data_IF_083890254062
#
_entry.id   IF_083890254062
#
_cell.length_a   1.000
_cell.length_b   1.000
_cell.length_c   1.000
_cell.angle_alpha   90.00
_cell.angle_beta   90.00
_cell.angle_gamma   90.00
#
_symmetry.space_group_name_H-M   'P 1'
#
loop_
_entity.id
_entity.type
_entity.pdbx_description
1 polymer ?
2 non-polymer ?
3 water ?
#
# COMPACT_ATOMS: atom_id res chain seq x y z
N UNK A 1 -4.57 37.06 -3.90
CA UNK A 1 -3.39 36.19 -3.97
C UNK A 1 -3.34 35.19 -2.81
N UNK A 2 -3.76 33.95 -3.02
CA UNK A 2 -3.71 32.99 -1.93
C UNK A 2 -2.31 32.39 -1.85
N UNK A 3 -1.80 32.29 -0.63
CA UNK A 3 -0.49 31.73 -0.39
C UNK A 3 -0.62 30.91 0.88
N UNK A 4 -0.49 29.59 0.73
CA UNK A 4 -0.63 28.67 1.84
C UNK A 4 0.63 28.56 2.69
N UNK A 5 1.72 29.24 2.34
CA UNK A 5 2.94 29.12 3.09
C UNK A 5 2.72 29.46 4.56
N UNK A 6 3.21 28.58 5.42
CA UNK A 6 3.18 28.84 6.85
C UNK A 6 3.14 27.56 7.66
N UNK A 7 2.98 27.76 8.96
CA UNK A 7 2.90 26.65 9.91
C UNK A 7 1.51 26.69 10.50
N UNK A 8 0.86 25.55 10.57
CA UNK A 8 -0.59 25.48 10.83
C UNK A 8 -0.91 24.40 11.86
N UNK A 9 -1.72 24.74 12.85
CA UNK A 9 -2.03 23.86 13.96
C UNK A 9 -3.49 23.40 13.87
N UNK A 10 -3.73 22.09 14.06
CA UNK A 10 -5.07 21.56 13.90
C UNK A 10 -6.04 22.10 14.97
N UNK A 11 -7.15 22.65 14.50
CA UNK A 11 -8.21 23.13 15.39
C UNK A 11 -9.35 22.14 15.50
N UNK A 12 -9.87 21.67 14.37
CA UNK A 12 -10.95 20.70 14.32
C UNK A 12 -10.67 19.69 13.21
N UNK A 13 -11.28 18.52 13.38
CA UNK A 13 -11.16 17.41 12.44
C UNK A 13 -12.48 16.62 12.55
N UNK A 14 -13.37 16.87 11.60
CA UNK A 14 -14.74 16.39 11.63
C UNK A 14 -14.93 15.20 10.71
N UNK A 15 -15.47 14.11 11.26
CA UNK A 15 -15.89 12.93 10.51
C UNK A 15 -14.73 12.18 9.86
N UNK A 16 -13.55 12.21 10.48
CA UNK A 16 -12.38 11.57 9.89
C UNK A 16 -12.50 10.05 9.91
N UNK A 17 -13.10 9.49 10.96
CA UNK A 17 -13.17 8.05 11.05
C UNK A 17 -14.00 7.44 9.92
N UNK A 18 -15.13 8.08 9.56
CA UNK A 18 -15.91 7.56 8.44
C UNK A 18 -15.18 7.73 7.12
N UNK A 19 -14.44 8.83 6.97
CA UNK A 19 -13.63 9.00 5.78
C UNK A 19 -12.62 7.87 5.67
N UNK A 20 -11.91 7.57 6.75
CA UNK A 20 -10.94 6.49 6.72
C UNK A 20 -11.63 5.14 6.50
N UNK A 21 -12.82 4.95 7.07
CA UNK A 21 -13.54 3.69 6.86
C UNK A 21 -13.83 3.47 5.37
N UNK A 22 -14.20 4.54 4.66
CA UNK A 22 -14.45 4.46 3.23
C UNK A 22 -13.18 4.12 2.43
N UNK A 23 -12.00 4.38 3.00
CA UNK A 23 -10.74 3.95 2.44
C UNK A 23 -10.32 2.56 2.92
N UNK A 24 -11.19 1.88 3.68
CA UNK A 24 -10.96 0.51 4.16
C UNK A 24 -9.87 0.44 5.22
N UNK A 25 -9.57 1.54 5.89
CA UNK A 25 -8.65 1.53 7.02
C UNK A 25 -9.33 0.81 8.18
N UNK A 26 -8.62 -0.13 8.80
CA UNK A 26 -9.33 -0.91 9.81
C UNK A 26 -9.49 -0.11 11.10
N UNK A 27 -10.44 -0.55 11.93
CA UNK A 27 -10.94 0.28 13.02
C UNK A 27 -9.80 0.67 13.98
N UNK A 28 -8.82 -0.20 14.21
CA UNK A 28 -7.76 0.19 15.15
C UNK A 28 -7.01 1.43 14.67
N UNK A 29 -6.68 1.49 13.39
CA UNK A 29 -5.93 2.64 12.91
C UNK A 29 -6.84 3.86 12.78
N UNK A 30 -8.11 3.65 12.45
CA UNK A 30 -9.03 4.79 12.44
C UNK A 30 -9.05 5.48 13.78
N UNK A 31 -9.15 4.72 14.88
CA UNK A 31 -9.23 5.35 16.19
C UNK A 31 -7.93 6.04 16.55
N UNK A 32 -6.79 5.38 16.29
CA UNK A 32 -5.48 6.00 16.51
C UNK A 32 -5.37 7.29 15.72
N UNK A 33 -5.69 7.22 14.43
CA UNK A 33 -5.46 8.37 13.56
C UNK A 33 -6.32 9.54 13.96
N UNK A 34 -7.55 9.27 14.42
CA UNK A 34 -8.45 10.36 14.74
C UNK A 34 -8.10 11.04 16.06
N UNK A 35 -7.29 10.41 16.90
CA UNK A 35 -6.78 11.07 18.08
C UNK A 35 -5.56 11.95 17.79
N UNK A 36 -4.96 11.80 16.62
CA UNK A 36 -3.79 12.59 16.27
C UNK A 36 -4.22 14.00 15.85
N UNK A 37 -3.37 14.97 16.18
CA UNK A 37 -3.63 16.37 15.87
C UNK A 37 -2.40 16.96 15.19
N UNK A 38 -2.09 16.49 13.98
CA UNK A 38 -0.84 16.92 13.32
C UNK A 38 -0.85 18.38 12.95
N UNK A 39 0.34 18.94 12.89
CA UNK A 39 0.57 20.24 12.31
C UNK A 39 0.72 20.11 10.80
N UNK A 40 0.55 21.20 10.10
CA UNK A 40 0.94 21.26 8.70
C UNK A 40 1.96 22.36 8.49
N UNK A 41 3.06 22.01 7.83
CA UNK A 41 4.06 22.96 7.38
C UNK A 41 4.02 23.00 5.87
N UNK A 42 3.71 24.17 5.31
CA UNK A 42 3.50 24.33 3.88
C UNK A 42 4.46 25.37 3.34
N UNK A 43 5.12 25.06 2.24
CA UNK A 43 5.84 26.05 1.46
C UNK A 43 5.26 26.04 0.06
N UNK A 44 4.70 27.17 -0.33
CA UNK A 44 4.21 27.38 -1.69
C UNK A 44 5.28 28.23 -2.41
N UNK A 45 5.86 27.69 -3.47
CA UNK A 45 7.06 28.28 -4.13
C UNK A 45 6.73 28.32 -5.62
N UNK A 46 6.12 29.41 -6.07
CA UNK A 46 5.52 29.40 -7.38
C UNK A 46 4.43 28.36 -7.37
N UNK A 47 4.44 27.46 -8.34
CA UNK A 47 3.46 26.38 -8.35
C UNK A 47 4.01 25.08 -7.77
N UNK A 48 5.22 25.11 -7.19
CA UNK A 48 5.74 23.99 -6.44
C UNK A 48 5.26 24.06 -4.99
N UNK A 49 4.49 23.07 -4.55
CA UNK A 49 3.95 23.06 -3.20
C UNK A 49 4.47 21.86 -2.43
N UNK A 50 4.90 22.10 -1.20
CA UNK A 50 5.28 21.05 -0.26
C UNK A 50 4.34 21.19 0.92
N UNK A 51 3.62 20.11 1.23
CA UNK A 51 2.73 20.08 2.39
C UNK A 51 3.20 18.96 3.30
N UNK A 52 3.74 19.31 4.46
CA UNK A 52 4.22 18.32 5.43
C UNK A 52 3.19 18.22 6.55
N UNK A 53 2.58 17.04 6.70
CA UNK A 53 1.64 16.81 7.80
C UNK A 53 2.42 16.04 8.87
N UNK A 54 2.59 16.65 10.04
CA UNK A 54 3.59 16.24 11.03
C UNK A 54 2.97 15.90 12.36
N UNK A 55 3.31 14.73 12.89
CA UNK A 55 2.93 14.36 14.26
C UNK A 55 4.08 13.54 14.84
N UNK A 56 4.04 13.35 16.16
CA UNK A 56 5.22 12.81 16.87
C UNK A 56 5.74 11.53 16.20
N UNK A 57 4.84 10.59 15.91
CA UNK A 57 5.23 9.26 15.48
C UNK A 57 4.87 8.96 14.03
N UNK A 58 4.10 9.83 13.37
CA UNK A 58 3.62 9.59 12.02
C UNK A 58 3.58 10.90 11.23
N UNK A 59 4.10 10.87 10.02
CA UNK A 59 4.14 12.00 9.11
C UNK A 59 3.63 11.55 7.75
N UNK A 60 3.11 12.49 6.97
CA UNK A 60 2.79 12.26 5.57
C UNK A 60 3.18 13.50 4.78
N UNK A 61 3.99 13.33 3.74
CA UNK A 61 4.58 14.43 3.00
C UNK A 61 4.04 14.43 1.57
N UNK A 62 3.56 15.57 1.10
CA UNK A 62 3.21 15.79 -0.29
C UNK A 62 4.18 16.80 -0.89
N UNK A 63 4.57 16.55 -2.12
CA UNK A 63 5.53 17.41 -2.81
C UNK A 63 5.19 17.34 -4.29
N UNK A 64 4.64 18.41 -4.86
CA UNK A 64 4.08 18.35 -6.20
C UNK A 64 4.09 19.72 -6.87
N UNK A 65 3.77 19.72 -8.16
CA UNK A 65 3.62 20.94 -8.94
C UNK A 65 2.15 21.13 -9.27
N UNK A 66 1.59 22.28 -8.90
CA UNK A 66 0.20 22.55 -9.21
C UNK A 66 0.03 22.44 -10.72
N UNK A 67 -1.01 21.73 -11.14
CA UNK A 67 -1.37 21.56 -12.53
C UNK A 67 -0.77 20.35 -13.21
N UNK A 68 0.14 19.61 -12.57
CA UNK A 68 0.84 18.50 -13.21
C UNK A 68 0.52 17.21 -12.47
N UNK A 69 -0.04 16.25 -13.20
CA UNK A 69 -0.36 14.96 -12.62
C UNK A 69 0.91 14.26 -12.15
N UNK A 70 0.81 13.61 -11.00
CA UNK A 70 1.91 12.87 -10.41
C UNK A 70 1.37 11.61 -9.76
N UNK A 71 2.26 10.65 -9.51
CA UNK A 71 1.87 9.43 -8.80
C UNK A 71 2.05 9.62 -7.30
N UNK A 72 0.92 9.69 -6.60
CA UNK A 72 0.88 9.96 -5.16
C UNK A 72 0.86 8.63 -4.43
N UNK A 73 1.83 8.44 -3.54
CA UNK A 73 1.99 7.20 -2.78
C UNK A 73 1.45 7.45 -1.37
N UNK A 74 0.25 6.95 -1.09
CA UNK A 74 -0.43 7.24 0.17
C UNK A 74 -0.01 6.25 1.27
N UNK A 75 1.29 6.03 1.34
CA UNK A 75 1.86 5.09 2.29
C UNK A 75 1.66 5.58 3.72
N UNK A 76 1.06 4.73 4.53
CA UNK A 76 0.79 5.08 5.90
C UNK A 76 -0.59 5.63 6.12
N UNK A 77 -1.31 5.93 5.03
CA UNK A 77 -2.72 6.30 5.14
C UNK A 77 -3.51 5.04 4.82
N UNK A 78 -3.86 4.84 3.54
CA UNK A 78 -4.50 3.62 3.10
C UNK A 78 -3.59 2.79 2.19
N UNK A 79 -2.35 3.22 1.97
CA UNK A 79 -1.34 2.44 1.25
C UNK A 79 -1.74 2.14 -0.19
N UNK A 80 -2.53 3.02 -0.77
CA UNK A 80 -2.82 2.97 -2.18
C UNK A 80 -1.94 3.95 -2.92
N UNK A 81 -1.94 3.80 -4.23
CA UNK A 81 -1.29 4.75 -5.12
C UNK A 81 -2.32 5.33 -6.08
N UNK A 82 -2.26 6.64 -6.26
CA UNK A 82 -3.19 7.37 -7.09
C UNK A 82 -2.41 8.18 -8.11
N UNK A 83 -3.08 8.51 -9.20
CA UNK A 83 -2.58 9.49 -10.14
C UNK A 83 -3.29 10.78 -9.78
N UNK A 84 -2.55 11.70 -9.16
CA UNK A 84 -3.14 12.85 -8.50
C UNK A 84 -2.82 14.13 -9.25
N UNK A 85 -3.82 15.00 -9.37
CA UNK A 85 -3.60 16.34 -9.89
C UNK A 85 -4.21 17.35 -8.92
N UNK A 86 -3.38 18.32 -8.55
CA UNK A 86 -3.79 19.45 -7.73
C UNK A 86 -3.80 20.67 -8.63
N UNK A 87 -4.93 21.36 -8.69
CA UNK A 87 -5.13 22.47 -9.61
C UNK A 87 -5.76 23.65 -8.89
N UNK A 88 -5.47 24.85 -9.40
CA UNK A 88 -6.11 26.06 -8.90
C UNK A 88 -7.52 26.15 -9.43
N UNK A 89 -8.45 26.53 -8.55
CA UNK A 89 -9.84 26.80 -8.88
C UNK A 89 -10.13 28.14 -8.21
N UNK A 90 -9.81 29.25 -8.88
CA UNK A 90 -9.86 30.53 -8.23
C UNK A 90 -8.83 30.55 -7.12
N UNK A 91 -9.29 30.81 -5.90
CA UNK A 91 -8.42 30.85 -4.73
C UNK A 91 -8.47 29.58 -3.93
N UNK A 92 -9.00 28.50 -4.51
CA UNK A 92 -9.02 27.19 -3.89
C UNK A 92 -8.08 26.24 -4.62
N UNK A 93 -7.51 25.32 -3.88
CA UNK A 93 -6.74 24.23 -4.43
C UNK A 93 -7.65 22.99 -4.50
N UNK A 94 -7.76 22.40 -5.70
CA UNK A 94 -8.62 21.25 -5.94
C UNK A 94 -7.76 20.05 -6.27
N UNK A 95 -7.90 19.00 -5.48
CA UNK A 95 -7.10 17.80 -5.66
C UNK A 95 -8.01 16.67 -6.09
N UNK A 96 -7.66 15.99 -7.18
CA UNK A 96 -8.34 14.80 -7.63
C UNK A 96 -7.34 13.67 -7.57
N UNK A 97 -7.69 12.59 -6.86
CA UNK A 97 -6.82 11.43 -6.66
C UNK A 97 -7.40 10.26 -7.43
N UNK A 98 -6.90 10.03 -8.66
CA UNK A 98 -7.46 8.98 -9.50
C UNK A 98 -6.90 7.63 -9.10
N UNK A 99 -7.80 6.65 -8.95
CA UNK A 99 -7.38 5.34 -8.47
C UNK A 99 -8.55 4.39 -8.26
N UNK A 100 -8.38 3.42 -7.35
CA UNK A 100 -9.39 2.39 -7.20
C UNK A 100 -10.70 2.93 -6.64
N UNK A 101 -10.64 3.99 -5.83
CA UNK A 101 -11.82 4.57 -5.20
C UNK A 101 -12.42 5.71 -6.01
N UNK A 102 -13.75 5.73 -6.12
CA UNK A 102 -14.46 6.78 -6.83
C UNK A 102 -14.51 8.07 -6.01
N UNK A 103 -14.43 9.20 -6.70
CA UNK A 103 -14.66 10.48 -6.05
C UNK A 103 -13.67 10.83 -4.95
N UNK A 104 -12.43 10.40 -5.08
CA UNK A 104 -11.42 10.65 -4.06
C UNK A 104 -10.67 11.96 -4.36
N UNK A 105 -10.70 12.89 -3.42
CA UNK A 105 -9.91 14.10 -3.60
C UNK A 105 -10.07 15.00 -2.39
N UNK A 106 -9.64 16.24 -2.54
CA UNK A 106 -9.80 17.19 -1.44
C UNK A 106 -9.76 18.59 -2.01
N UNK A 107 -10.19 19.55 -1.18
CA UNK A 107 -10.19 20.97 -1.52
C UNK A 107 -9.59 21.73 -0.35
N UNK A 108 -8.69 22.68 -0.64
CA UNK A 108 -8.00 23.43 0.39
C UNK A 108 -8.12 24.92 0.09
N UNK A 109 -8.37 25.71 1.13
CA UNK A 109 -8.51 27.15 0.96
C UNK A 109 -8.22 27.84 2.28
N UNK A 110 -8.15 29.16 2.24
CA UNK A 110 -7.86 29.98 3.42
C UNK A 110 -9.04 30.91 3.69
N UNK A 111 -9.44 31.01 4.96
CA UNK A 111 -10.38 32.02 5.47
C UNK A 111 -9.68 32.73 6.63
N UNK A 112 -9.26 33.97 6.42
CA UNK A 112 -8.60 34.67 7.49
C UNK A 112 -7.30 33.97 7.87
N UNK A 113 -7.19 33.58 9.14
CA UNK A 113 -6.04 32.85 9.66
C UNK A 113 -6.30 31.34 9.73
N UNK A 114 -7.32 30.87 9.03
CA UNK A 114 -7.71 29.46 9.02
C UNK A 114 -7.40 28.82 7.68
N UNK A 115 -6.76 27.65 7.73
CA UNK A 115 -6.58 26.78 6.59
C UNK A 115 -7.70 25.74 6.63
N UNK A 116 -8.52 25.71 5.59
CA UNK A 116 -9.66 24.79 5.48
C UNK A 116 -9.33 23.67 4.52
N UNK A 117 -9.67 22.45 4.91
CA UNK A 117 -9.33 21.28 4.11
C UNK A 117 -10.52 20.33 4.18
N UNK A 118 -11.20 20.13 3.06
CA UNK A 118 -12.28 19.16 2.95
C UNK A 118 -11.80 18.00 2.10
N UNK A 119 -11.87 16.78 2.62
CA UNK A 119 -11.45 15.60 1.89
C UNK A 119 -12.65 14.68 1.72
N UNK A 120 -12.68 14.01 0.58
CA UNK A 120 -13.84 13.26 0.12
C UNK A 120 -13.38 11.95 -0.48
N UNK A 121 -14.22 10.91 -0.33
CA UNK A 121 -14.10 9.69 -1.12
C UNK A 121 -15.43 8.97 -1.06
N UNK A 122 -15.90 8.49 -2.21
CA UNK A 122 -17.16 7.74 -2.29
C UNK A 122 -18.30 8.46 -1.56
N UNK A 123 -18.36 9.78 -1.71
CA UNK A 123 -19.42 10.55 -1.12
C UNK A 123 -19.30 10.83 0.37
N UNK A 124 -18.28 10.31 1.02
CA UNK A 124 -18.03 10.57 2.43
C UNK A 124 -17.10 11.76 2.56
N UNK A 125 -17.41 12.67 3.49
CA UNK A 125 -16.73 13.97 3.59
C UNK A 125 -16.17 14.15 4.99
N UNK A 126 -14.91 14.59 5.07
CA UNK A 126 -14.27 14.99 6.31
C UNK A 126 -13.79 16.42 6.18
N UNK A 127 -13.94 17.21 7.22
CA UNK A 127 -13.57 18.64 7.21
C UNK A 127 -12.55 18.90 8.31
N UNK A 128 -11.43 19.52 7.95
CA UNK A 128 -10.38 19.85 8.90
C UNK A 128 -10.14 21.34 8.82
N UNK A 129 -9.86 21.98 9.96
CA UNK A 129 -9.51 23.39 9.98
C UNK A 129 -8.27 23.55 10.84
N UNK A 130 -7.30 24.31 10.33
CA UNK A 130 -6.06 24.57 11.01
C UNK A 130 -5.92 26.08 11.22
N UNK A 131 -5.19 26.46 12.25
CA UNK A 131 -4.92 27.87 12.53
C UNK A 131 -3.46 28.21 12.28
N UNK A 132 -3.22 29.36 11.67
CA UNK A 132 -1.82 29.78 11.43
C UNK A 132 -1.15 30.12 12.75
N UNK A 133 0.06 29.62 12.94
CA UNK A 133 0.81 29.79 14.17
C UNK A 133 2.22 30.23 13.86
N UNK A 134 2.90 30.70 14.89
CA UNK A 134 4.21 31.32 14.70
C UNK A 134 5.34 30.68 15.51
N UNK A 135 5.04 29.79 16.44
CA UNK A 135 6.08 29.14 17.22
C UNK A 135 6.55 27.92 16.45
N UNK A 136 7.84 27.90 16.11
CA UNK A 136 8.37 26.83 15.28
C UNK A 136 9.58 26.19 15.92
N UNK B 2 -15.09 -26.54 -17.02
CA UNK B 2 -13.98 -25.64 -16.74
C UNK B 2 -14.25 -24.88 -15.45
N UNK B 3 -13.21 -24.73 -14.63
CA UNK B 3 -13.33 -24.07 -13.34
C UNK B 3 -12.08 -23.22 -13.12
N UNK B 4 -12.26 -21.90 -13.09
CA UNK B 4 -11.16 -20.96 -12.94
C UNK B 4 -10.71 -20.76 -11.50
N UNK B 5 -11.34 -21.42 -10.52
CA UNK B 5 -10.99 -21.20 -9.12
C UNK B 5 -9.51 -21.46 -8.89
N UNK B 6 -8.87 -20.55 -8.19
CA UNK B 6 -7.47 -20.70 -7.85
C UNK B 6 -6.77 -19.36 -7.75
N UNK B 7 -5.46 -19.47 -7.51
CA UNK B 7 -4.59 -18.32 -7.39
C UNK B 7 -3.58 -18.41 -8.52
N UNK B 8 -3.35 -17.30 -9.19
CA UNK B 8 -2.66 -17.29 -10.48
C UNK B 8 -1.63 -16.15 -10.52
N UNK B 9 -0.39 -16.45 -10.95
CA UNK B 9 0.66 -15.44 -11.05
C UNK B 9 0.93 -15.09 -12.51
N UNK B 10 1.11 -13.80 -12.78
CA UNK B 10 1.32 -13.34 -14.16
C UNK B 10 2.65 -13.83 -14.70
N UNK B 11 2.60 -14.48 -15.86
CA UNK B 11 3.79 -14.95 -16.55
C UNK B 11 4.20 -14.01 -17.67
N UNK B 12 3.26 -13.62 -18.51
CA UNK B 12 3.49 -12.70 -19.62
C UNK B 12 2.31 -11.75 -19.78
N UNK B 13 2.62 -10.59 -20.36
CA UNK B 13 1.61 -9.55 -20.61
C UNK B 13 2.07 -8.80 -21.86
N UNK B 14 1.44 -9.14 -22.99
CA UNK B 14 1.87 -8.70 -24.32
C UNK B 14 0.97 -7.59 -24.85
N UNK B 15 1.58 -6.49 -25.28
CA UNK B 15 0.92 -5.37 -25.97
C UNK B 15 -0.07 -4.62 -25.09
N UNK B 16 0.19 -4.58 -23.78
CA UNK B 16 -0.73 -3.93 -22.86
C UNK B 16 -0.73 -2.41 -23.05
N UNK B 17 0.42 -1.82 -23.39
CA UNK B 17 0.44 -0.36 -23.49
C UNK B 17 -0.44 0.13 -24.63
N UNK B 18 -0.42 -0.56 -25.78
CA UNK B 18 -1.29 -0.15 -26.88
C UNK B 18 -2.76 -0.37 -26.53
N UNK B 19 -3.06 -1.44 -25.78
CA UNK B 19 -4.42 -1.62 -25.32
C UNK B 19 -4.84 -0.44 -24.45
N UNK B 20 -4.02 -0.07 -23.47
CA UNK B 20 -4.36 1.06 -22.62
C UNK B 20 -4.41 2.36 -23.40
N UNK B 21 -3.53 2.53 -24.38
CA UNK B 21 -3.58 3.75 -25.20
C UNK B 21 -4.92 3.87 -25.91
N UNK B 22 -5.46 2.76 -26.41
CA UNK B 22 -6.77 2.76 -27.05
C UNK B 22 -7.89 3.11 -26.08
N UNK B 23 -7.65 2.94 -24.78
CA UNK B 23 -8.57 3.39 -23.75
C UNK B 23 -8.29 4.81 -23.30
N UNK B 24 -7.35 5.49 -23.98
CA UNK B 24 -7.02 6.88 -23.70
C UNK B 24 -6.34 7.05 -22.34
N UNK B 25 -5.76 5.99 -21.81
CA UNK B 25 -4.95 6.10 -20.60
C UNK B 25 -3.66 6.83 -20.96
N UNK B 26 -3.28 7.82 -20.14
CA UNK B 26 -2.13 8.60 -20.57
C UNK B 26 -0.83 7.85 -20.31
N UNK B 27 0.24 8.38 -20.92
CA UNK B 27 1.47 7.60 -21.04
C UNK B 27 2.05 7.28 -19.66
N UNK B 28 1.95 8.20 -18.70
CA UNK B 28 2.55 7.91 -17.41
C UNK B 28 1.92 6.68 -16.78
N UNK B 29 0.59 6.59 -16.84
CA UNK B 29 -0.07 5.45 -16.23
C UNK B 29 0.12 4.19 -17.08
N UNK B 30 0.16 4.32 -18.41
CA UNK B 30 0.48 3.16 -19.25
C UNK B 30 1.82 2.54 -18.83
N UNK B 31 2.84 3.36 -18.62
CA UNK B 31 4.14 2.81 -18.29
C UNK B 31 4.15 2.18 -16.90
N UNK B 32 3.54 2.85 -15.91
CA UNK B 32 3.39 2.26 -14.58
C UNK B 32 2.67 0.92 -14.68
N UNK B 33 1.52 0.92 -15.36
CA UNK B 33 0.66 -0.26 -15.37
C UNK B 33 1.33 -1.45 -16.05
N UNK B 34 2.10 -1.19 -17.10
CA UNK B 34 2.70 -2.29 -17.83
C UNK B 34 3.87 -2.93 -17.07
N UNK B 35 4.42 -2.25 -16.08
CA UNK B 35 5.47 -2.87 -15.27
C UNK B 35 4.90 -3.73 -14.16
N UNK B 36 3.61 -3.59 -13.88
CA UNK B 36 2.96 -4.33 -12.82
C UNK B 36 2.75 -5.77 -13.26
N UNK B 37 2.82 -6.65 -12.28
CA UNK B 37 2.67 -8.10 -12.51
C UNK B 37 1.68 -8.64 -11.49
N UNK B 38 0.41 -8.24 -11.60
CA UNK B 38 -0.58 -8.61 -10.59
C UNK B 38 -0.86 -10.10 -10.57
N UNK B 39 -1.25 -10.57 -9.40
CA UNK B 39 -1.84 -11.89 -9.25
C UNK B 39 -3.33 -11.81 -9.57
N UNK B 40 -3.94 -12.97 -9.87
CA UNK B 40 -5.39 -13.09 -9.93
C UNK B 40 -5.83 -14.16 -8.94
N UNK B 41 -6.80 -13.81 -8.11
CA UNK B 41 -7.46 -14.75 -7.21
C UNK B 41 -8.90 -14.89 -7.67
N UNK B 42 -9.28 -16.10 -8.08
CA UNK B 42 -10.59 -16.33 -8.67
C UNK B 42 -11.33 -17.37 -7.84
N UNK B 43 -12.61 -17.09 -7.58
CA UNK B 43 -13.52 -18.09 -7.03
C UNK B 43 -14.69 -18.18 -7.98
N UNK B 44 -14.86 -19.34 -8.59
CA UNK B 44 -16.01 -19.66 -9.42
C UNK B 44 -16.96 -20.50 -8.55
N UNK B 45 -18.18 -20.00 -8.32
CA UNK B 45 -19.12 -20.59 -7.35
C UNK B 45 -20.44 -20.73 -8.10
N UNK B 46 -20.63 -21.87 -8.76
CA UNK B 46 -21.72 -21.96 -9.72
C UNK B 46 -21.45 -20.96 -10.84
N UNK B 47 -22.44 -20.15 -11.16
CA UNK B 47 -22.24 -19.11 -12.15
C UNK B 47 -21.89 -17.75 -11.53
N UNK B 48 -21.64 -17.71 -10.22
CA UNK B 48 -21.13 -16.52 -9.55
C UNK B 48 -19.61 -16.52 -9.59
N UNK B 49 -19.03 -15.50 -10.23
CA UNK B 49 -17.59 -15.38 -10.40
C UNK B 49 -17.06 -14.17 -9.64
N UNK B 50 -15.97 -14.34 -8.90
CA UNK B 50 -15.24 -13.24 -8.31
C UNK B 50 -13.81 -13.33 -8.85
N UNK B 51 -13.35 -12.26 -9.50
CA UNK B 51 -11.99 -12.19 -10.04
C UNK B 51 -11.30 -11.00 -9.40
N UNK B 52 -10.32 -11.26 -8.55
CA UNK B 52 -9.54 -10.22 -7.89
C UNK B 52 -8.18 -10.13 -8.57
N UNK B 53 -7.90 -8.96 -9.14
CA UNK B 53 -6.61 -8.66 -9.75
C UNK B 53 -5.84 -7.82 -8.73
N UNK B 54 -4.73 -8.37 -8.22
CA UNK B 54 -4.06 -7.85 -7.01
C UNK B 54 -2.60 -7.48 -7.30
N UNK B 55 -2.21 -6.22 -7.07
CA UNK B 55 -0.85 -5.81 -7.38
C UNK B 55 -0.31 -4.84 -6.34
N UNK B 56 1.00 -4.58 -6.43
CA UNK B 56 1.64 -3.57 -5.59
C UNK B 56 0.99 -2.21 -5.79
N UNK B 57 0.72 -1.83 -7.03
CA UNK B 57 0.26 -0.47 -7.27
C UNK B 57 -1.26 -0.31 -7.07
N UNK B 58 -2.08 -1.30 -7.44
CA UNK B 58 -3.53 -1.11 -7.34
C UNK B 58 -4.22 -2.48 -7.48
N UNK B 59 -5.46 -2.57 -6.96
CA UNK B 59 -6.30 -3.76 -7.10
C UNK B 59 -7.47 -3.41 -8.01
N UNK B 60 -8.03 -4.43 -8.69
CA UNK B 60 -9.28 -4.29 -9.43
C UNK B 60 -10.09 -5.56 -9.21
N UNK B 61 -11.33 -5.39 -8.77
CA UNK B 61 -12.19 -6.49 -8.34
C UNK B 61 -13.40 -6.58 -9.27
N UNK B 62 -13.66 -7.77 -9.79
CA UNK B 62 -14.87 -8.06 -10.53
C UNK B 62 -15.71 -9.06 -9.74
N UNK B 63 -17.03 -8.86 -9.75
CA UNK B 63 -17.93 -9.72 -9.01
C UNK B 63 -19.24 -9.74 -9.79
N UNK B 64 -19.55 -10.88 -10.43
CA UNK B 64 -20.69 -10.92 -11.34
C UNK B 64 -21.27 -12.32 -11.45
N UNK B 65 -22.43 -12.40 -12.09
CA UNK B 65 -23.06 -13.66 -12.43
C UNK B 65 -22.95 -13.88 -13.93
N UNK B 66 -22.48 -15.07 -14.33
CA UNK B 66 -22.37 -15.37 -15.76
C UNK B 66 -23.76 -15.30 -16.39
N UNK B 67 -23.86 -14.64 -17.53
CA UNK B 67 -25.12 -14.52 -18.24
C UNK B 67 -25.97 -13.34 -17.85
N UNK B 68 -25.58 -12.56 -16.84
CA UNK B 68 -26.39 -11.46 -16.33
C UNK B 68 -25.65 -10.15 -16.57
N UNK B 69 -26.26 -9.25 -17.33
CA UNK B 69 -25.66 -7.96 -17.57
C UNK B 69 -25.57 -7.18 -16.27
N UNK B 70 -24.46 -6.48 -16.06
CA UNK B 70 -24.27 -5.68 -14.86
C UNK B 70 -23.52 -4.42 -15.21
N UNK B 71 -23.61 -3.42 -14.33
CA UNK B 71 -22.81 -2.21 -14.48
C UNK B 71 -21.42 -2.45 -13.91
N UNK B 72 -20.42 -2.38 -14.78
CA UNK B 72 -19.01 -2.56 -14.40
C UNK B 72 -18.36 -1.19 -14.34
N UNK B 73 -17.84 -0.82 -13.17
CA UNK B 73 -17.16 0.46 -12.98
C UNK B 73 -15.66 0.19 -13.00
N UNK B 74 -15.03 0.62 -14.09
CA UNK B 74 -13.61 0.36 -14.32
C UNK B 74 -12.76 1.45 -13.71
N UNK B 75 -13.07 1.72 -12.45
CA UNK B 75 -12.39 2.74 -11.67
C UNK B 75 -10.97 2.29 -11.38
N UNK B 76 -10.02 3.10 -11.77
CA UNK B 76 -8.63 2.76 -11.57
C UNK B 76 -7.99 2.15 -12.79
N UNK B 77 -8.80 1.82 -13.80
CA UNK B 77 -8.28 1.38 -15.10
C UNK B 77 -8.37 2.59 -16.02
N UNK B 78 -9.49 2.75 -16.73
CA UNK B 78 -9.72 3.93 -17.54
C UNK B 78 -10.85 4.81 -17.03
N UNK B 79 -11.43 4.47 -15.88
CA UNK B 79 -12.44 5.30 -15.22
C UNK B 79 -13.68 5.46 -16.08
N UNK B 80 -13.96 4.46 -16.88
CA UNK B 80 -15.22 4.38 -17.59
C UNK B 80 -16.18 3.44 -16.88
N UNK B 81 -17.43 3.52 -17.29
CA UNK B 81 -18.46 2.59 -16.84
C UNK B 81 -19.01 1.89 -18.06
N UNK B 82 -19.19 0.58 -17.94
CA UNK B 82 -19.71 -0.24 -19.02
C UNK B 82 -20.89 -1.07 -18.52
N UNK B 83 -21.75 -1.45 -19.47
CA UNK B 83 -22.76 -2.45 -19.21
C UNK B 83 -22.19 -3.76 -19.75
N UNK B 84 -21.77 -4.62 -18.83
CA UNK B 84 -20.94 -5.75 -19.15
C UNK B 84 -21.70 -7.06 -18.99
N UNK B 85 -21.49 -7.99 -19.93
CA UNK B 85 -22.01 -9.34 -19.80
C UNK B 85 -20.87 -10.32 -20.02
N UNK B 86 -20.72 -11.25 -19.10
CA UNK B 86 -19.76 -12.34 -19.21
C UNK B 86 -20.56 -13.61 -19.42
N UNK B 87 -20.29 -14.32 -20.50
CA UNK B 87 -21.07 -15.48 -20.89
C UNK B 87 -20.14 -16.66 -21.19
N UNK B 88 -20.64 -17.87 -20.99
CA UNK B 88 -19.91 -19.06 -21.40
C UNK B 88 -19.96 -19.22 -22.91
N UNK B 89 -18.81 -19.53 -23.52
CA UNK B 89 -18.70 -19.84 -24.94
C UNK B 89 -17.87 -21.12 -25.00
N UNK B 90 -18.54 -22.27 -24.87
CA UNK B 90 -17.80 -23.51 -24.71
C UNK B 90 -17.03 -23.50 -23.40
N UNK B 91 -15.72 -23.72 -23.48
CA UNK B 91 -14.88 -23.72 -22.29
C UNK B 91 -14.21 -22.37 -22.08
N UNK B 92 -14.68 -21.34 -22.78
CA UNK B 92 -14.17 -19.99 -22.63
C UNK B 92 -15.21 -19.10 -21.98
N UNK B 93 -14.72 -18.13 -21.23
CA UNK B 93 -15.55 -17.03 -20.76
C UNK B 93 -15.38 -15.85 -21.70
N UNK B 94 -16.50 -15.33 -22.19
CA UNK B 94 -16.52 -14.22 -23.13
C UNK B 94 -17.14 -13.00 -22.49
N UNK B 95 -16.38 -11.92 -22.42
CA UNK B 95 -16.85 -10.69 -21.79
C UNK B 95 -17.03 -9.64 -22.86
N UNK B 96 -18.21 -9.02 -22.88
CA UNK B 96 -18.52 -7.88 -23.74
C UNK B 96 -18.80 -6.70 -22.82
N UNK B 97 -18.07 -5.61 -23.01
CA UNK B 97 -18.17 -4.41 -22.18
C UNK B 97 -18.75 -3.31 -23.05
N UNK B 98 -20.06 -3.12 -22.95
CA UNK B 98 -20.78 -2.14 -23.76
C UNK B 98 -20.58 -0.75 -23.17
N UNK B 99 -20.27 0.20 -24.04
CA UNK B 99 -20.00 1.54 -23.56
C UNK B 99 -19.59 2.45 -24.69
N UNK B 100 -18.67 3.35 -24.40
CA UNK B 100 -18.23 4.33 -25.39
C UNK B 100 -17.33 3.74 -26.45
N UNK B 101 -16.56 2.70 -26.12
CA UNK B 101 -15.57 2.13 -27.01
C UNK B 101 -16.15 0.94 -27.76
N UNK B 102 -15.86 0.88 -29.05
CA UNK B 102 -16.23 -0.24 -29.88
C UNK B 102 -15.38 -1.48 -29.57
N UNK B 103 -16.03 -2.64 -29.59
CA UNK B 103 -15.30 -3.89 -29.59
C UNK B 103 -14.53 -4.14 -28.32
N UNK B 104 -15.02 -3.63 -27.20
CA UNK B 104 -14.33 -3.75 -25.92
C UNK B 104 -14.78 -5.02 -25.22
N UNK B 105 -13.83 -5.88 -24.90
CA UNK B 105 -14.18 -7.07 -24.15
C UNK B 105 -12.94 -7.89 -23.89
N UNK B 106 -13.15 -9.11 -23.46
CA UNK B 106 -12.03 -10.03 -23.22
C UNK B 106 -12.54 -11.45 -23.27
N UNK B 107 -11.59 -12.36 -23.38
CA UNK B 107 -11.85 -13.79 -23.44
C UNK B 107 -10.89 -14.48 -22.48
N UNK B 108 -11.41 -15.37 -21.64
CA UNK B 108 -10.57 -16.05 -20.66
C UNK B 108 -10.76 -17.56 -20.78
N UNK B 109 -9.67 -18.32 -20.69
CA UNK B 109 -9.72 -19.77 -20.78
C UNK B 109 -8.52 -20.40 -20.09
N UNK B 110 -8.55 -21.72 -19.97
CA UNK B 110 -7.48 -22.46 -19.32
C UNK B 110 -6.84 -23.41 -20.32
N UNK B 111 -5.51 -23.47 -20.30
CA UNK B 111 -4.73 -24.50 -21.00
C UNK B 111 -3.80 -25.09 -19.97
N UNK B 112 -4.07 -26.32 -19.55
CA UNK B 112 -3.19 -26.94 -18.57
C UNK B 112 -3.22 -26.16 -17.27
N UNK B 113 -2.04 -25.71 -16.81
CA UNK B 113 -1.91 -24.91 -15.61
C UNK B 113 -1.84 -23.42 -15.93
N UNK B 114 -2.25 -23.04 -17.13
CA UNK B 114 -2.20 -21.66 -17.60
C UNK B 114 -3.60 -21.06 -17.70
N UNK B 115 -3.76 -19.86 -17.14
CA UNK B 115 -4.94 -19.04 -17.35
C UNK B 115 -4.61 -18.05 -18.46
N UNK B 116 -5.34 -18.11 -19.55
CA UNK B 116 -5.17 -17.27 -20.72
C UNK B 116 -6.24 -16.20 -20.74
N UNK B 117 -5.82 -14.96 -21.00
CA UNK B 117 -6.72 -13.81 -20.99
C UNK B 117 -6.33 -12.90 -22.13
N UNK B 118 -7.22 -12.79 -23.12
CA UNK B 118 -7.05 -11.89 -24.25
C UNK B 118 -8.02 -10.73 -24.10
N UNK B 119 -7.51 -9.50 -24.13
CA UNK B 119 -8.35 -8.32 -24.01
C UNK B 119 -8.31 -7.51 -25.30
N UNK B 120 -9.44 -6.96 -25.67
CA UNK B 120 -9.59 -6.25 -26.93
C UNK B 120 -10.35 -4.95 -26.73
N UNK B 121 -9.97 -3.95 -27.53
CA UNK B 121 -10.76 -2.74 -27.68
C UNK B 121 -10.37 -2.09 -28.99
N UNK B 122 -11.38 -1.71 -29.78
CA UNK B 122 -11.16 -1.02 -31.06
C UNK B 122 -10.13 -1.75 -31.91
N UNK B 123 -10.20 -3.08 -31.94
CA UNK B 123 -9.33 -3.87 -32.77
C UNK B 123 -7.93 -4.07 -32.25
N UNK B 124 -7.58 -3.50 -31.10
CA UNK B 124 -6.27 -3.67 -30.46
C UNK B 124 -6.35 -4.86 -29.52
N UNK B 125 -5.33 -5.71 -29.52
CA UNK B 125 -5.35 -6.97 -28.79
C UNK B 125 -4.16 -7.03 -27.84
N UNK B 126 -4.43 -7.40 -26.58
CA UNK B 126 -3.43 -7.66 -25.56
C UNK B 126 -3.63 -9.07 -25.02
N UNK B 127 -2.54 -9.77 -24.77
CA UNK B 127 -2.60 -11.18 -24.35
C UNK B 127 -1.83 -11.32 -23.06
N UNK B 128 -2.47 -11.94 -22.06
CA UNK B 128 -1.89 -12.21 -20.77
C UNK B 128 -1.98 -13.70 -20.48
N UNK B 129 -0.96 -14.25 -19.83
CA UNK B 129 -0.98 -15.63 -19.38
C UNK B 129 -0.51 -15.64 -17.94
N UNK B 130 -1.24 -16.38 -17.11
CA UNK B 130 -0.93 -16.57 -15.71
C UNK B 130 -0.71 -18.05 -15.44
N UNK B 131 0.09 -18.36 -14.42
CA UNK B 131 0.32 -19.74 -14.02
C UNK B 131 -0.35 -20.03 -12.67
N UNK B 132 -0.97 -21.21 -12.54
CA UNK B 132 -1.60 -21.57 -11.27
C UNK B 132 -0.53 -21.84 -10.22
N UNK B 133 -0.74 -21.29 -9.03
CA UNK B 133 0.23 -21.39 -7.94
C UNK B 133 -0.49 -21.80 -6.67
N UNK B 134 0.29 -22.22 -5.70
CA UNK B 134 -0.24 -22.84 -4.48
C UNK B 134 0.18 -22.15 -3.19
N UNK B 135 1.11 -21.20 -3.24
CA UNK B 135 1.54 -20.51 -2.05
C UNK B 135 0.62 -19.34 -1.81
N UNK B 136 0.02 -19.28 -0.61
CA UNK B 136 -0.94 -18.26 -0.23
C UNK B 136 -0.36 -17.39 0.89
N UNK C 2 8.63 -25.39 14.35
CA UNK C 2 9.66 -24.43 14.74
C UNK C 2 9.29 -23.78 16.07
N UNK C 3 10.30 -23.61 16.93
CA UNK C 3 10.11 -22.98 18.24
C UNK C 3 11.31 -22.07 18.46
N UNK C 4 11.07 -20.77 18.49
CA UNK C 4 12.16 -19.81 18.61
C UNK C 4 12.62 -19.60 20.04
N UNK C 5 11.99 -20.26 21.00
CA UNK C 5 12.35 -20.07 22.40
C UNK C 5 13.83 -20.33 22.65
N UNK C 6 14.49 -19.40 23.30
CA UNK C 6 15.87 -19.56 23.65
C UNK C 6 16.58 -18.24 23.79
N UNK C 7 17.89 -18.36 24.04
CA UNK C 7 18.77 -17.22 24.18
C UNK C 7 19.77 -17.29 23.03
N UNK C 8 19.96 -16.18 22.34
CA UNK C 8 20.63 -16.14 21.05
C UNK C 8 21.65 -15.02 21.02
N UNK C 9 22.87 -15.32 20.58
CA UNK C 9 23.97 -14.36 20.54
C UNK C 9 24.29 -13.99 19.10
N UNK C 10 24.51 -12.70 18.86
CA UNK C 10 24.72 -12.20 17.50
C UNK C 10 26.05 -12.71 16.94
N UNK C 11 25.97 -13.36 15.78
CA UNK C 11 27.16 -13.81 15.06
C UNK C 11 27.57 -12.84 13.97
N UNK C 12 26.63 -12.43 13.12
CA UNK C 12 26.88 -11.49 12.04
C UNK C 12 25.71 -10.51 11.94
N UNK C 13 26.01 -9.33 11.37
CA UNK C 13 25.03 -8.26 11.20
C UNK C 13 25.48 -7.50 9.95
N UNK C 14 24.83 -7.79 8.84
CA UNK C 14 25.26 -7.34 7.52
C UNK C 14 24.38 -6.19 7.03
N UNK C 15 25.03 -5.10 6.64
CA UNK C 15 24.38 -3.94 5.99
C UNK C 15 23.40 -3.20 6.92
N UNK C 16 23.65 -3.20 8.22
CA UNK C 16 22.75 -2.57 9.18
C UNK C 16 22.78 -1.05 9.07
N UNK C 17 23.94 -0.46 8.78
CA UNK C 17 23.98 0.99 8.74
C UNK C 17 23.15 1.54 7.60
N UNK C 18 23.16 0.89 6.44
CA UNK C 18 22.32 1.34 5.34
C UNK C 18 20.84 1.14 5.66
N UNK C 19 20.50 0.06 6.36
CA UNK C 19 19.12 -0.12 6.79
C UNK C 19 18.67 1.00 7.70
N UNK C 20 19.49 1.34 8.70
CA UNK C 20 19.12 2.43 9.60
C UNK C 20 19.07 3.76 8.86
N UNK C 21 19.98 3.98 7.91
CA UNK C 21 19.94 5.22 7.14
C UNK C 21 18.64 5.36 6.38
N UNK C 22 18.14 4.26 5.82
CA UNK C 22 16.84 4.28 5.15
C UNK C 22 15.70 4.60 6.12
N UNK C 23 15.90 4.40 7.42
CA UNK C 23 14.95 4.80 8.45
C UNK C 23 15.23 6.20 8.98
N UNK C 24 16.20 6.91 8.39
CA UNK C 24 16.53 8.29 8.73
C UNK C 24 17.16 8.42 10.11
N UNK C 25 17.72 7.33 10.63
CA UNK C 25 18.50 7.41 11.85
C UNK C 25 19.78 8.18 11.55
N UNK C 26 20.11 9.12 12.42
CA UNK C 26 21.24 9.98 12.11
C UNK C 26 22.56 9.25 12.33
N UNK C 27 23.62 9.82 11.78
CA UNK C 27 24.85 9.04 11.64
C UNK C 27 25.45 8.69 13.00
N UNK C 28 25.34 9.55 13.99
CA UNK C 28 25.89 9.23 15.32
C UNK C 28 25.23 7.99 15.91
N UNK C 29 23.90 7.89 15.79
CA UNK C 29 23.24 6.72 16.36
C UNK C 29 23.48 5.48 15.50
N UNK C 30 23.59 5.64 14.17
CA UNK C 30 23.92 4.50 13.30
C UNK C 30 25.25 3.87 13.71
N UNK C 31 26.25 4.70 13.96
CA UNK C 31 27.55 4.15 14.31
C UNK C 31 27.52 3.51 15.69
N UNK C 32 26.88 4.14 16.67
CA UNK C 32 26.67 3.48 17.97
C UNK C 32 25.97 2.14 17.76
N UNK C 33 24.87 2.16 17.01
CA UNK C 33 24.02 0.99 16.91
C UNK C 33 24.74 -0.16 16.23
N UNK C 34 25.55 0.14 15.22
CA UNK C 34 26.18 -0.93 14.47
C UNK C 34 27.36 -1.55 15.20
N UNK C 35 27.89 -0.87 16.22
CA UNK C 35 28.89 -1.50 17.08
C UNK C 35 28.26 -2.41 18.11
N UNK C 36 26.95 -2.32 18.31
CA UNK C 36 26.29 -3.16 19.28
C UNK C 36 26.11 -4.57 18.73
N UNK C 37 26.22 -5.53 19.64
CA UNK C 37 26.04 -6.95 19.32
C UNK C 37 25.04 -7.52 20.31
N UNK C 38 23.77 -7.11 20.21
CA UNK C 38 22.79 -7.51 21.23
C UNK C 38 22.49 -8.99 21.18
N UNK C 39 22.07 -9.51 22.33
CA UNK C 39 21.49 -10.84 22.44
C UNK C 39 19.99 -10.76 22.14
N UNK C 40 19.39 -11.90 21.80
CA UNK C 40 17.94 -12.01 21.74
C UNK C 40 17.49 -13.09 22.72
N UNK C 41 16.53 -12.73 23.57
CA UNK C 41 15.88 -13.67 24.45
C UNK C 41 14.44 -13.80 23.98
N UNK C 42 14.05 -15.00 23.56
CA UNK C 42 12.75 -15.23 22.94
C UNK C 42 11.99 -16.26 23.76
N UNK C 43 10.72 -15.99 24.01
CA UNK C 43 9.80 -17.02 24.53
C UNK C 43 8.63 -17.11 23.57
N UNK C 44 8.46 -18.28 22.98
CA UNK C 44 7.33 -18.59 22.12
C UNK C 44 6.36 -19.40 22.98
N UNK C 45 5.16 -18.87 23.20
CA UNK C 45 4.19 -19.43 24.18
C UNK C 45 2.87 -19.56 23.45
N UNK C 46 2.65 -20.70 22.79
CA UNK C 46 1.54 -20.77 21.86
C UNK C 46 1.85 -19.82 20.73
N UNK C 47 0.89 -18.96 20.40
CA UNK C 47 1.12 -17.93 19.38
C UNK C 47 1.45 -16.59 20.02
N UNK C 48 1.66 -16.56 21.33
CA UNK C 48 2.16 -15.38 22.02
C UNK C 48 3.68 -15.37 21.96
N UNK C 49 4.26 -14.35 21.34
CA UNK C 49 5.70 -14.25 21.13
C UNK C 49 6.27 -13.05 21.92
N UNK C 50 7.36 -13.27 22.65
CA UNK C 50 8.09 -12.19 23.27
C UNK C 50 9.51 -12.26 22.72
N UNK C 51 9.97 -11.16 22.11
CA UNK C 51 11.33 -11.08 21.60
C UNK C 51 11.99 -9.91 22.29
N UNK C 52 12.96 -10.18 23.16
CA UNK C 52 13.72 -9.14 23.85
C UNK C 52 15.08 -8.99 23.18
N UNK C 53 15.38 -7.81 22.63
CA UNK C 53 16.70 -7.51 22.05
C UNK C 53 17.48 -6.70 23.08
N UNK C 54 18.58 -7.26 23.58
CA UNK C 54 19.23 -6.79 24.80
C UNK C 54 20.66 -6.31 24.53
N UNK C 55 20.97 -5.09 24.98
CA UNK C 55 22.32 -4.56 24.89
C UNK C 55 22.57 -3.63 26.06
N UNK C 56 23.85 -3.33 26.28
CA UNK C 56 24.24 -2.34 27.29
C UNK C 56 23.70 -0.95 26.94
N UNK C 57 23.60 -0.64 25.65
CA UNK C 57 23.13 0.68 25.24
C UNK C 57 21.63 0.84 25.43
N UNK C 58 20.85 -0.20 25.11
CA UNK C 58 19.43 -0.03 24.99
C UNK C 58 18.83 -1.41 24.76
N UNK C 59 17.59 -1.58 25.21
CA UNK C 59 16.82 -2.79 24.95
C UNK C 59 15.65 -2.41 24.06
N UNK C 60 15.15 -3.40 23.30
CA UNK C 60 13.94 -3.21 22.53
C UNK C 60 13.12 -4.48 22.71
N UNK C 61 11.88 -4.33 23.13
CA UNK C 61 11.04 -5.46 23.49
C UNK C 61 9.85 -5.51 22.52
N UNK C 62 9.62 -6.69 21.92
CA UNK C 62 8.42 -6.97 21.15
C UNK C 62 7.61 -7.98 21.94
N UNK C 63 6.30 -7.78 21.99
CA UNK C 63 5.40 -8.65 22.76
C UNK C 63 4.10 -8.64 21.99
N UNK C 64 3.78 -9.73 21.30
CA UNK C 64 2.66 -9.71 20.37
C UNK C 64 2.06 -11.11 20.23
N UNK C 65 0.92 -11.17 19.56
CA UNK C 65 0.26 -12.42 19.20
C UNK C 65 0.43 -12.63 17.70
N UNK C 66 0.99 -13.77 17.30
CA UNK C 66 1.13 -14.06 15.89
C UNK C 66 -0.25 -14.07 15.24
N UNK C 67 -0.34 -13.42 14.08
CA UNK C 67 -1.58 -13.31 13.34
C UNK C 67 -2.45 -12.13 13.70
N UNK C 68 -2.10 -11.34 14.72
CA UNK C 68 -2.96 -10.26 15.20
C UNK C 68 -2.25 -8.93 15.05
N UNK C 69 -2.83 -8.04 14.25
CA UNK C 69 -2.23 -6.72 14.09
C UNK C 69 -2.21 -5.95 15.40
N UNK C 70 -1.11 -5.23 15.61
CA UNK C 70 -0.90 -4.40 16.79
C UNK C 70 -0.14 -3.14 16.42
N UNK C 71 -0.28 -2.12 17.27
CA UNK C 71 0.50 -0.92 17.11
C UNK C 71 1.86 -1.15 17.73
N UNK C 72 2.89 -1.13 16.88
CA UNK C 72 4.25 -1.34 17.31
C UNK C 72 4.89 0.03 17.57
N UNK C 73 5.39 0.22 18.79
CA UNK C 73 6.07 1.45 19.17
C UNK C 73 7.58 1.26 18.98
N UNK C 74 8.14 1.86 17.92
CA UNK C 74 9.56 1.75 17.65
C UNK C 74 10.37 2.87 18.30
N UNK C 75 9.89 3.38 19.44
CA UNK C 75 10.71 4.21 20.32
C UNK C 75 12.00 3.48 20.69
N UNK C 76 13.12 4.13 20.43
CA UNK C 76 14.44 3.58 20.66
C UNK C 76 15.08 3.02 19.40
N UNK C 77 14.32 2.87 18.33
CA UNK C 77 14.91 2.57 17.02
C UNK C 77 14.86 3.82 16.15
N UNK C 78 13.76 4.03 15.43
CA UNK C 78 13.53 5.23 14.65
C UNK C 78 12.37 6.07 15.20
N UNK C 79 11.78 5.65 16.32
CA UNK C 79 10.78 6.48 17.05
C UNK C 79 9.53 6.73 16.21
N UNK C 80 9.22 5.80 15.33
CA UNK C 80 7.96 5.78 14.61
C UNK C 80 7.02 4.78 15.25
N UNK C 81 5.78 4.84 14.84
CA UNK C 81 4.80 3.83 15.18
C UNK C 81 4.26 3.23 13.90
N UNK C 82 4.09 1.92 13.94
CA UNK C 82 3.61 1.17 12.80
C UNK C 82 2.44 0.31 13.24
N UNK C 83 1.61 -0.07 12.27
CA UNK C 83 0.61 -1.12 12.48
C UNK C 83 1.22 -2.41 11.97
N UNK C 84 1.61 -3.28 12.89
CA UNK C 84 2.47 -4.41 12.59
C UNK C 84 1.72 -5.72 12.72
N UNK C 85 1.95 -6.63 11.78
CA UNK C 85 1.43 -7.98 11.87
C UNK C 85 2.57 -8.95 11.63
N UNK C 86 2.73 -9.90 12.54
CA UNK C 86 3.67 -10.99 12.43
C UNK C 86 2.86 -12.25 12.20
N UNK C 87 3.11 -12.97 11.10
CA UNK C 87 2.33 -14.14 10.71
C UNK C 87 3.25 -15.34 10.46
N UNK C 88 2.70 -16.54 10.64
CA UNK C 88 3.39 -17.75 10.24
C UNK C 88 3.32 -17.90 8.73
N UNK C 89 4.45 -18.22 8.14
CA UNK C 89 4.57 -18.58 6.73
C UNK C 89 5.35 -19.89 6.79
N UNK C 90 4.64 -20.99 7.01
CA UNK C 90 5.31 -22.25 7.28
C UNK C 90 6.05 -22.19 8.59
N UNK C 91 7.36 -22.44 8.54
CA UNK C 91 8.20 -22.38 9.72
C UNK C 91 8.96 -21.06 9.82
N UNK C 92 8.56 -20.05 9.03
CA UNK C 92 9.12 -18.70 9.10
C UNK C 92 8.09 -17.75 9.69
N UNK C 93 8.58 -16.73 10.38
CA UNK C 93 7.75 -15.63 10.85
C UNK C 93 7.93 -14.46 9.89
N UNK C 94 6.82 -13.92 9.39
CA UNK C 94 6.83 -12.83 8.42
C UNK C 94 6.21 -11.62 9.08
N UNK C 95 6.97 -10.54 9.18
CA UNK C 95 6.50 -9.32 9.81
C UNK C 95 6.33 -8.23 8.78
N UNK C 96 5.15 -7.61 8.78
CA UNK C 96 4.88 -6.42 7.98
C UNK C 96 4.61 -5.27 8.93
N UNK C 97 5.37 -4.18 8.75
CA UNK C 97 5.27 -2.98 9.59
C UNK C 97 4.70 -1.85 8.74
N UNK C 98 3.39 -1.62 8.82
CA UNK C 98 2.71 -0.62 8.00
C UNK C 98 2.85 0.76 8.63
N UNK C 99 3.24 1.74 7.81
CA UNK C 99 3.55 3.08 8.29
C UNK C 99 4.07 3.95 7.18
N UNK C 100 4.88 4.96 7.53
CA UNK C 100 5.29 5.96 6.55
C UNK C 100 6.17 5.35 5.46
N UNK C 101 7.00 4.36 5.83
CA UNK C 101 8.00 3.79 4.95
C UNK C 101 7.43 2.60 4.19
N UNK C 102 7.72 2.54 2.89
CA UNK C 102 7.25 1.44 2.07
C UNK C 102 8.12 0.20 2.30
N UNK C 103 7.49 -0.96 2.26
CA UNK C 103 8.23 -2.21 2.25
C UNK C 103 8.97 -2.51 3.53
N UNK C 104 8.45 -2.05 4.66
CA UNK C 104 9.12 -2.23 5.93
C UNK C 104 8.64 -3.53 6.58
N UNK C 105 9.57 -4.41 6.90
CA UNK C 105 9.22 -5.60 7.63
C UNK C 105 10.46 -6.42 7.86
N UNK C 106 10.23 -7.66 8.28
CA UNK C 106 11.33 -8.60 8.47
C UNK C 106 10.81 -10.02 8.38
N UNK C 107 11.76 -10.95 8.25
CA UNK C 107 11.48 -12.38 8.20
C UNK C 107 12.45 -13.07 9.15
N UNK C 108 11.94 -13.97 9.99
CA UNK C 108 12.76 -14.68 10.96
C UNK C 108 12.57 -16.18 10.81
N UNK C 109 13.65 -16.94 10.88
CA UNK C 109 13.56 -18.40 10.75
C UNK C 109 14.76 -19.03 11.45
N UNK C 110 14.74 -20.35 11.53
CA UNK C 110 15.83 -21.09 12.17
C UNK C 110 16.46 -22.03 11.17
N UNK C 111 17.78 -22.09 11.18
CA UNK C 111 18.55 -23.11 10.47
C UNK C 111 19.47 -23.75 11.51
N UNK C 112 19.14 -24.97 11.90
CA UNK C 112 19.99 -25.66 12.87
C UNK C 112 19.98 -24.90 14.19
N UNK C 113 21.17 -24.48 14.64
CA UNK C 113 21.32 -23.71 15.87
C UNK C 113 21.43 -22.21 15.59
N UNK C 114 21.04 -21.79 14.40
CA UNK C 114 21.12 -20.39 13.98
C UNK C 114 19.73 -19.77 13.86
N UNK C 115 19.59 -18.58 14.42
CA UNK C 115 18.41 -17.75 14.22
C UNK C 115 18.73 -16.73 13.14
N UNK C 116 17.95 -16.75 12.07
CA UNK C 116 18.15 -15.88 10.92
C UNK C 116 17.10 -14.80 10.90
N UNK C 117 17.53 -13.56 10.65
CA UNK C 117 16.64 -12.41 10.66
C UNK C 117 17.04 -11.51 9.52
N UNK C 118 16.15 -11.38 8.55
CA UNK C 118 16.31 -10.46 7.44
C UNK C 118 15.34 -9.30 7.62
N UNK C 119 15.87 -8.08 7.66
CA UNK C 119 15.02 -6.91 7.81
C UNK C 119 15.16 -6.02 6.59
N UNK C 120 14.04 -5.40 6.25
CA UNK C 120 13.86 -4.69 4.99
C UNK C 120 13.16 -3.36 5.20
N UNK C 121 13.52 -2.38 4.37
CA UNK C 121 12.72 -1.17 4.26
C UNK C 121 13.13 -0.48 2.98
N UNK C 122 12.16 -0.04 2.19
CA UNK C 122 12.44 0.68 0.95
C UNK C 122 13.47 -0.04 0.10
N UNK C 123 13.37 -1.36 0.05
CA UNK C 123 14.29 -2.13 -0.79
C UNK C 123 15.69 -2.32 -0.24
N UNK C 124 15.99 -1.76 0.92
CA UNK C 124 17.28 -1.93 1.59
C UNK C 124 17.16 -3.13 2.52
N UNK C 125 18.16 -4.01 2.51
CA UNK C 125 18.11 -5.29 3.22
C UNK C 125 19.29 -5.41 4.16
N UNK C 126 19.01 -5.84 5.40
CA UNK C 126 20.01 -6.17 6.40
C UNK C 126 19.76 -7.60 6.87
N UNK C 127 20.85 -8.36 7.00
CA UNK C 127 20.75 -9.77 7.38
C UNK C 127 21.54 -10.02 8.66
N UNK C 128 20.88 -10.61 9.65
CA UNK C 128 21.50 -10.92 10.92
C UNK C 128 21.39 -12.42 11.18
N UNK C 129 22.38 -12.98 11.83
CA UNK C 129 22.34 -14.37 12.24
C UNK C 129 22.81 -14.43 13.68
N UNK C 130 22.08 -15.17 14.50
CA UNK C 130 22.40 -15.39 15.90
C UNK C 130 22.60 -16.88 16.15
N UNK C 131 23.39 -17.19 17.17
CA UNK C 131 23.65 -18.57 17.55
C UNK C 131 22.98 -18.87 18.88
N UNK C 132 22.35 -20.04 19.00
CA UNK C 132 21.71 -20.43 20.27
C UNK C 132 22.77 -20.69 21.31
N UNK C 133 22.60 -20.11 22.50
CA UNK C 133 23.58 -20.20 23.56
C UNK C 133 22.89 -20.60 24.87
N UNK C 134 23.69 -20.97 25.84
CA UNK C 134 23.18 -21.54 27.08
C UNK C 134 23.59 -20.80 28.34
N UNK C 135 24.54 -19.86 28.27
CA UNK C 135 24.94 -19.12 29.45
C UNK C 135 24.05 -17.90 29.59
N UNK C 136 23.34 -17.79 30.72
CA UNK C 136 22.34 -16.74 30.85
C UNK C 136 22.74 -15.72 31.91
X LIG D 1 -3.33 13.48 7.67
X LIG D 1 -4.21 11.08 11.70
X LIG D 1 -1.71 10.58 10.07
X LIG D 1 -2.94 10.97 9.14
X LIG D 1 -1.10 9.32 9.51
X LIG D 1 -2.06 8.18 9.73
X LIG D 1 -3.81 9.80 8.93
X LIG D 1 -3.46 8.51 9.18
X LIG D 1 -3.72 12.20 9.66
X LIG D 1 -0.68 11.69 10.13
X LIG D 1 -4.37 7.38 8.81
X LIG D 1 -3.91 13.43 9.00
X LIG D 1 -4.33 12.28 10.89
X LIG D 1 0.07 12.15 8.91
X LIG D 1 -0.43 12.30 11.33
X LIG D 1 -4.59 14.55 9.43
X LIG D 1 -4.99 13.32 11.45
X LIG D 1 -5.16 14.48 10.70
X LIG D 1 -5.95 15.68 11.29
X LIG D 1 -3.47 14.22 7.29
X LIG D 1 -4.92 10.89 12.13
X LIG D 1 -2.05 10.44 10.96
X LIG D 1 -2.55 11.22 8.29
X LIG D 1 -0.25 9.12 9.94
X LIG D 1 -0.85 9.41 8.59
X LIG D 1 -2.12 7.96 10.68
X LIG D 1 -1.68 7.37 9.36
X LIG D 1 -4.67 9.95 8.60
X LIG D 1 -3.97 6.61 8.38
X LIG D 1 -5.09 7.61 8.22
X LIG D 1 -4.84 6.98 9.56
X LIG D 1 -0.03 13.10 8.73
X LIG D 1 -0.17 11.73 8.07
X LIG D 1 1.04 12.04 8.92
X LIG D 1 0.19 12.98 11.43
X LIG D 1 -0.84 12.08 12.13
X LIG D 1 -4.68 15.32 8.91
X LIG D 1 -5.38 13.26 12.29
X LIG D 1 -6.76 15.46 11.80
X LIG D 1 -6.29 16.33 10.66
X LIG D 1 -5.47 16.24 11.92
X LIG E 1 -5.45 -5.48 -14.73
X LIG E 1 -1.38 -2.91 -14.60
X LIG E 1 -3.77 -2.43 -12.70
X LIG E 1 -4.23 -2.87 -14.12
X LIG E 1 -4.50 -1.18 -12.31
X LIG E 1 -4.05 -0.03 -13.19
X LIG E 1 -4.16 -1.66 -15.08
X LIG E 1 -4.16 -0.37 -14.66
X LIG E 1 -3.46 -4.10 -14.63
X LIG E 1 -4.02 -3.52 -11.67
X LIG E 1 -4.19 0.75 -15.66
X LIG E 1 -4.01 -5.36 -14.94
X LIG E 1 -2.09 -4.15 -14.86
X LIG E 1 -2.95 -4.18 -10.96
X LIG E 1 -5.30 -3.92 -11.36
X LIG E 1 -3.39 -6.48 -15.39
X LIG E 1 -1.34 -5.21 -15.31
X LIG E 1 -2.01 -6.41 -15.58
X LIG E 1 -1.26 -7.65 -16.07
X LIG E 1 -5.76 -6.19 -15.09
X LIG E 1 -0.62 -2.90 -14.98
X LIG E 1 -2.81 -2.27 -12.73
X LIG E 1 -5.16 -3.12 -14.04
X LIG E 1 -5.46 -1.30 -12.37
X LIG E 1 -4.39 -0.98 -11.37
X LIG E 1 -4.58 0.76 -12.99
X LIG E 1 -3.16 0.23 -12.92
X LIG E 1 -4.12 -1.84 -15.99
X LIG E 1 -4.71 1.54 -15.42
X LIG E 1 -4.55 0.53 -16.53
X LIG E 1 -3.33 1.11 -15.89
X LIG E 1 -2.90 -5.13 -11.13
X LIG E 1 -2.05 -3.88 -11.18
X LIG E 1 -2.96 -4.13 -10.00
X LIG E 1 -6.06 -3.55 -11.76
X LIG E 1 -5.50 -4.58 -10.73
X LIG E 1 -3.84 -7.28 -15.55
X LIG E 1 -0.42 -5.16 -15.44
X LIG E 1 -0.56 -7.49 -16.72
X LIG E 1 -0.81 -8.17 -15.39
X LIG E 1 -1.80 -8.32 -16.52
X LIG F 1 17.87 -4.22 17.11
X LIG F 1 21.90 -1.67 17.50
X LIG F 1 19.63 -1.24 19.34
X LIG F 1 19.12 -1.62 17.91
X LIG F 1 19.03 0.09 19.76
X LIG F 1 19.46 1.23 18.82
X LIG F 1 19.18 -0.41 16.96
X LIG F 1 19.17 0.90 17.37
X LIG F 1 19.86 -2.87 17.34
X LIG F 1 19.30 -2.30 20.37
X LIG F 1 19.07 2.02 16.35
X LIG F 1 19.31 -4.10 16.96
X LIG F 1 21.22 -2.89 17.12
X LIG F 1 17.89 -2.54 20.89
X LIG F 1 20.28 -3.11 20.88
X LIG F 1 19.96 -5.20 16.45
X LIG F 1 22.01 -3.90 16.64
X LIG F 1 21.35 -5.09 16.29
X LIG F 1 22.15 -6.23 15.75
X LIG F 1 17.53 -4.73 16.53
X LIG F 1 22.51 -1.45 16.93
X LIG F 1 20.60 -1.17 19.29
X LIG F 1 18.18 -1.86 18.01
X LIG F 1 18.05 0.02 19.78
X LIG F 1 19.21 0.27 20.69
X LIG F 1 19.02 2.06 19.08
X LIG F 1 20.39 1.43 19.00
X LIG F 1 19.25 -0.58 16.05
X LIG F 1 18.61 1.81 15.53
X LIG F 1 19.92 2.37 16.04
X LIG F 1 18.64 2.82 16.67
X LIG F 1 17.79 -2.39 21.84
X LIG F 1 17.19 -1.98 20.51
X LIG F 1 17.52 -3.44 20.77
X LIG F 1 20.12 -3.77 21.53
X LIG F 1 21.18 -3.06 20.65
X LIG F 1 19.54 -5.99 16.21
X LIG F 1 22.93 -3.82 16.54
X LIG F 1 21.90 -7.10 16.07
X LIG F 1 22.14 -6.35 14.79
X LIG F 1 23.11 -6.21 15.95
#
# INVERSE_FOLDING_TARGET
PVDFTGYWKMLVNENFEEYLRALDVNVALRKIANLLKPDKEIVQDGDHMIIRTLSTFRNYIMDFQVGKEFEEDLTGIDDRKCMTTVSWDGDKLQCVQKGEKEGRGWTQWIEGDELHLEMRVEGVVCKQVFKKVQHHHHHH
PVDFTGYWKMLVNENFEEYLRALDVNVALRKIANLLKPDKEIVQDGDHMIIRTLSTFRNYIMDFQVGKEFEEDLTGIDDRKCMTTVSWDGDKLQCVQKGEKEGRGWTQWIEGDELHLEMRVEGVVCKQVFKKVQHHHHHH
PVDFTGYWKMLVNENFEEYLRALDVNVALRKIANLLKPDKEIVQDGDHMIIRTLSTFRNYIMDFQVGKEFEEDLTGIDDRKCMTTVSWDGDKLQCVQKGEKEGRGWTQWIEGDELHLEMRVEGVVCKQVFKKVQHHHHHH
8CB O01 O02 C03 C04 C05 C06 C07 C08 C09 C10 C11 C12 C13 C14 C15 C16 C17 C18 C19 H011 H021 H031 H041 H051 H052 H061 H062 H071 H112 H111 H113 H142 H143 H141 H151 H152 H161 H171 H191 H192 H193
8CB O01 O02 C03 C04 C05 C06 C07 C08 C09 C10 C11 C12 C13 C14 C15 C16 C17 C18 C19 H011 H021 H031 H041 H051 H052 H061 H062 H071 H112 H111 H113 H142 H143 H141 H151 H152 H161 H171 H191 H192 H193
8CB O01 O02 C03 C04 C05 C06 C07 C08 C09 C10 C11 C12 C13 C14 C15 C16 C17 C18 C19 H011 H021 H031 H041 H051 H052 H061 H062 H071 H112 H111 H113 H142 H143 H141 H151 H152 H161 H171 H191 H192 H193
#
